data_IF_442583663421
#
_entry.id   IF_442583663421
#
_cell.length_a   1.000
_cell.length_b   1.000
_cell.length_c   1.000
_cell.angle_alpha   90.00
_cell.angle_beta   90.00
_cell.angle_gamma   90.00
#
_symmetry.space_group_name_H-M   'P 1'
#
loop_
_entity.id
_entity.type
_entity.pdbx_description
1 polymer ?
#
# COMPACT_ATOMS: atom_id res chain seq x y z
N UNK A 1 -22.52 -5.61 0.05
CA UNK A 1 -22.14 -3.94 -0.31
C UNK A 1 -21.16 -3.97 -1.23
N UNK A 2 -19.86 -3.58 -1.29
CA UNK A 2 -18.61 -3.81 -2.05
C UNK A 2 -19.06 -4.75 -3.62
N UNK A 3 -18.84 -6.08 -3.13
CA UNK A 3 -19.70 -7.06 -4.00
C UNK A 3 -20.79 -7.02 -5.07
N UNK A 4 -21.61 -6.33 -4.42
CA UNK A 4 -22.91 -5.89 -5.28
C UNK A 4 -23.22 -5.11 -6.22
N UNK A 5 -22.74 -3.57 -5.40
CA UNK A 5 -22.12 -2.02 -5.80
C UNK A 5 -20.86 -2.10 -6.87
N UNK A 6 -19.89 -3.10 -6.97
CA UNK A 6 -19.06 -3.42 -7.87
C UNK A 6 -17.62 -2.36 -7.25
N UNK A 7 -17.94 -1.83 -5.80
CA UNK A 7 -16.70 -0.76 -5.61
C UNK A 7 -15.26 -1.97 -4.68
N UNK A 8 -14.79 -0.98 -4.96
CA UNK A 8 -13.23 -1.69 -3.92
C UNK A 8 -13.42 -1.24 -2.73
N UNK A 9 -12.91 -2.23 -1.73
CA UNK A 9 -12.68 -1.93 -0.32
C UNK A 9 -11.61 -1.43 0.29
N UNK A 10 -11.35 -0.71 0.67
CA UNK A 10 -9.96 -0.17 1.63
C UNK A 10 -10.35 -0.13 2.80
N UNK A 11 -9.25 -0.86 3.36
CA UNK A 11 -8.57 -1.08 4.93
C UNK A 11 -7.50 -0.24 5.38
N UNK A 12 -7.68 0.81 6.32
CA UNK A 12 -6.63 1.97 6.63
C UNK A 12 -6.47 1.81 8.34
N UNK A 13 -6.20 0.05 8.83
CA UNK A 13 -6.01 0.18 10.49
C UNK A 13 -5.08 1.08 10.95
N UNK A 14 -4.70 1.02 12.08
CA UNK A 14 -3.67 0.92 13.04
C UNK A 14 -2.52 2.13 13.05
N UNK A 15 -3.85 3.53 13.37
CA UNK A 15 -3.87 4.45 14.24
C UNK A 15 -4.04 4.48 15.46
N UNK A 16 -3.72 4.89 16.59
CA UNK A 16 -3.41 5.27 17.89
C UNK A 16 -4.45 6.94 17.61
N UNK A 17 -5.38 7.53 17.08
CA UNK A 17 -5.70 8.79 16.91
C UNK A 17 -5.88 9.54 18.23
N UNK A 18 -4.85 10.99 17.83
CA UNK A 18 -4.95 11.65 19.45
C UNK A 18 -4.20 11.43 20.21
N UNK A 19 -2.88 10.63 20.96
CA UNK A 19 -2.39 10.22 21.51
C UNK A 19 -2.33 11.37 22.48
N UNK A 20 -1.70 12.18 21.71
CA UNK A 20 -1.36 13.55 22.77
C UNK A 20 -2.61 14.27 23.07
N UNK A 21 -2.80 14.11 24.65
CA UNK A 21 -3.89 14.53 25.35
C UNK A 21 -4.23 16.11 25.40
N UNK A 22 -2.74 16.89 25.56
CA UNK A 22 -2.38 18.35 25.29
C UNK A 22 -2.86 18.93 23.99
N UNK A 23 -2.43 18.25 22.85
CA UNK A 23 -2.51 18.84 22.00
C UNK A 23 -3.94 18.48 21.18
N UNK A 24 -4.86 17.52 21.92
CA UNK A 24 -6.01 17.03 21.30
C UNK A 24 -6.83 17.95 22.71
N UNK A 25 -6.47 18.29 23.56
CA UNK A 25 -7.38 19.49 24.31
C UNK A 25 -7.27 20.57 23.60
N UNK A 26 -5.87 21.67 23.31
CA UNK A 26 -5.86 22.36 22.81
C UNK A 26 -6.38 22.93 21.88
N UNK A 27 -6.16 22.06 20.65
CA UNK A 27 -6.58 22.07 19.23
C UNK A 27 -7.61 21.40 18.82
N UNK A 28 -8.06 20.34 19.49
CA UNK A 28 -9.01 19.11 18.72
C UNK A 28 -8.06 17.73 17.92
N UNK A 29 -9.21 17.79 17.28
CA UNK A 29 -8.89 16.37 16.61
C UNK A 29 -7.73 16.88 15.15
N UNK A 30 -7.02 15.44 14.88
CA UNK A 30 -6.58 15.95 13.67
C UNK A 30 -5.05 16.86 13.13
N UNK A 31 -4.62 17.16 14.27
CA UNK A 31 -3.16 17.93 14.93
C UNK A 31 -2.06 17.00 14.71
N UNK A 32 -1.99 15.87 14.19
CA UNK A 32 -0.44 15.75 13.91
C UNK A 32 -0.22 14.46 14.84
N UNK A 33 -0.84 14.35 15.87
CA UNK A 33 -0.41 13.34 17.44
C UNK A 33 -0.97 12.38 17.32
N UNK A 34 -1.14 11.40 15.98
CA UNK A 34 -1.21 9.78 15.72
C UNK A 34 0.02 9.29 15.73
N UNK A 35 -0.33 8.09 16.38
CA UNK A 35 0.98 6.70 16.59
C UNK A 35 0.42 5.93 15.88
N UNK A 36 1.28 5.16 15.22
CA UNK A 36 1.17 3.81 14.57
C UNK A 36 0.88 2.79 15.78
N UNK A 37 -0.25 1.76 15.31
CA UNK A 37 -0.31 0.41 16.70
C UNK A 37 -0.48 -0.68 15.56
N UNK A 38 -0.07 -1.75 16.42
CA UNK A 38 0.09 -2.72 15.86
C UNK A 38 -0.98 -3.19 15.38
N UNK A 39 -1.28 -4.12 14.54
CA UNK A 39 -2.49 -4.46 13.69
C UNK A 39 -2.14 -6.10 13.88
N UNK A 40 -3.18 -6.76 13.58
CA UNK A 40 -3.21 -8.44 13.54
C UNK A 40 -4.03 -8.87 12.60
N UNK A 41 -2.79 -8.45 11.13
CA UNK A 41 -4.02 -8.92 9.77
C UNK A 41 -4.57 -10.20 9.67
N UNK A 42 -3.38 -10.87 10.29
CA UNK A 42 -3.66 -12.46 9.64
C UNK A 42 -4.66 -12.96 10.71
N UNK A 43 -5.40 -12.78 11.84
CA UNK A 43 -6.01 -13.20 12.48
C UNK A 43 -7.45 -12.58 12.06
N UNK A 44 -7.57 -11.23 12.13
CA UNK A 44 -8.61 -10.47 12.45
C UNK A 44 -8.98 -10.38 10.56
N UNK A 45 -7.94 -10.63 9.71
CA UNK A 45 -8.87 -10.49 8.04
C UNK A 45 -9.03 -11.88 7.97
N UNK A 46 -8.71 -12.95 9.07
CA UNK A 46 -9.24 -14.27 9.00
C UNK A 46 -10.85 -14.74 8.38
N UNK A 47 -11.37 -14.22 9.18
CA UNK A 47 -12.82 -14.24 8.54
C UNK A 47 -13.55 -14.07 7.27
N UNK A 48 -13.40 -12.84 6.68
CA UNK A 48 -13.42 -12.63 5.67
C UNK A 48 -13.02 -13.03 4.37
N UNK A 49 -11.29 -13.49 4.60
CA UNK A 49 -10.67 -14.42 3.62
C UNK A 49 -11.48 -15.72 3.27
N UNK A 50 -12.16 -16.31 4.73
CA UNK A 50 -12.43 -17.34 4.86
C UNK A 50 -13.46 -17.89 3.85
N UNK A 51 -14.36 -16.43 3.64
CA UNK A 51 -15.84 -16.56 2.60
C UNK A 51 -14.76 -15.96 1.43
N UNK A 52 -14.55 -14.60 1.41
CA UNK A 52 -14.66 -14.10 -0.02
C UNK A 52 -12.93 -14.17 -0.39
N UNK A 53 -11.76 -14.36 0.24
CA UNK A 53 -10.68 -14.67 -0.02
C UNK A 53 -10.31 -15.12 -2.01
N UNK A 54 -11.25 -15.82 -2.18
CA UNK A 54 -11.33 -16.36 -3.87
C UNK A 54 -12.27 -15.50 -4.79
N UNK A 55 -12.73 -14.59 -3.62
CA UNK A 55 -14.19 -14.03 -4.96
C UNK A 55 -13.66 -12.95 -6.05
N UNK A 56 -13.55 -13.15 -7.57
CA UNK A 56 -12.51 -12.88 -8.62
C UNK A 56 -13.45 -11.04 -9.00
N UNK A 57 -14.99 -11.10 -8.12
CA UNK A 57 -14.90 -9.64 -8.22
C UNK A 57 -15.20 -8.79 -6.95
N UNK A 58 -14.53 -9.26 -5.99
CA UNK A 58 -13.63 -8.27 -4.46
C UNK A 58 -12.44 -8.14 -5.24
N UNK A 59 -12.18 -6.46 -4.78
CA UNK A 59 -10.75 -5.76 -4.35
C UNK A 59 -10.54 -5.17 -3.25
N UNK A 60 -9.95 -5.82 -2.37
CA UNK A 60 -9.43 -5.48 -0.92
C UNK A 60 -8.34 -4.67 -1.22
N UNK A 61 -8.28 -3.55 -0.92
CA UNK A 61 -6.85 -2.85 -0.45
C UNK A 61 -6.72 -2.63 0.76
N UNK A 62 -5.48 -3.21 1.45
CA UNK A 62 -5.22 -2.81 2.76
C UNK A 62 -3.56 -2.17 2.85
N UNK A 63 -3.92 -1.24 3.97
CA UNK A 63 -2.76 -0.06 4.06
C UNK A 63 -2.56 -0.48 5.34
N UNK A 64 -1.45 -0.34 5.87
CA UNK A 64 -0.34 -0.10 7.14
C UNK A 64 0.25 0.97 7.49
N UNK A 65 0.49 0.99 8.78
CA UNK A 65 1.44 2.12 9.64
C UNK A 65 2.19 1.24 10.60
N UNK A 66 2.22 -0.09 10.30
CA UNK A 66 3.73 -0.80 10.78
C UNK A 66 4.41 -1.58 9.71
N UNK A 67 5.70 -1.11 9.28
CA UNK A 67 6.54 -1.85 8.39
C UNK A 67 6.66 -3.16 8.63
N UNK A 68 6.45 -3.41 10.13
CA UNK A 68 7.38 -4.66 10.68
C UNK A 68 5.85 -5.94 9.93
N UNK A 69 4.68 -5.23 9.90
CA UNK A 69 3.50 -6.46 9.11
C UNK A 69 3.50 -6.45 7.84
N UNK A 70 4.43 -5.48 6.96
CA UNK A 70 4.89 -6.00 5.48
C UNK A 70 5.15 -7.33 4.99
N UNK A 71 6.33 -7.74 5.84
CA UNK A 71 6.95 -8.82 5.55
C UNK A 71 6.23 -10.13 6.05
N UNK A 72 5.78 -10.03 7.32
CA UNK A 72 5.34 -10.96 8.27
C UNK A 72 4.11 -11.57 8.16
N UNK A 73 3.17 -10.10 7.49
CA UNK A 73 1.38 -10.87 7.44
C UNK A 73 0.75 -10.50 6.31
N UNK A 74 1.13 -9.26 5.61
CA UNK A 74 0.63 -8.79 4.41
C UNK A 74 1.10 -9.28 3.11
N UNK A 75 2.38 -8.61 2.91
CA UNK A 75 3.24 -9.21 1.39
C UNK A 75 2.69 -11.31 1.47
N UNK A 76 2.88 -11.96 2.77
CA UNK A 76 2.03 -13.53 2.32
C UNK A 76 0.70 -13.77 2.18
N UNK A 77 -0.29 -12.67 3.26
CA UNK A 77 -1.30 -12.74 2.39
C UNK A 77 -1.47 -12.53 0.82
N UNK A 78 -1.25 -11.17 0.41
CA UNK A 78 -1.52 -10.82 -0.76
C UNK A 78 -1.12 -11.88 -1.82
N UNK A 79 0.36 -12.57 -1.50
CA UNK A 79 0.81 -13.37 -2.36
C UNK A 79 0.07 -14.94 -2.52
N UNK A 80 -1.26 -14.94 -1.42
CA UNK A 80 -1.99 -15.83 -1.68
C UNK A 80 -3.44 -15.44 -1.44
N UNK A 81 -4.05 -14.94 -1.47
CA UNK A 81 -5.51 -14.32 -1.59
C UNK A 81 -5.53 -13.45 -3.02
N UNK A 82 -6.45 -13.69 -4.15
CA UNK A 82 -6.41 -12.90 -5.05
C UNK A 82 -6.95 -12.21 -5.31
N UNK A 83 -8.14 -11.51 -4.08
CA UNK A 83 -8.75 -10.34 -4.16
C UNK A 83 -7.77 -9.27 -3.08
N UNK A 84 -6.76 -9.58 -2.28
CA UNK A 84 -5.94 -8.60 -1.44
C UNK A 84 -5.27 -7.99 -2.68
N UNK A 85 -5.07 -6.86 -2.27
CA UNK A 85 -3.51 -5.61 -2.66
C UNK A 85 -2.83 -4.98 -1.36
N UNK A 86 -2.01 -4.58 -2.02
CA UNK A 86 -1.45 -4.02 -1.17
C UNK A 86 -1.46 -2.21 -1.40
N UNK A 87 -2.10 -1.62 -0.82
CA UNK A 87 -1.48 -0.65 -0.73
C UNK A 87 -0.40 0.23 -0.44
N UNK A 88 0.55 1.32 -1.49
CA UNK A 88 1.62 1.96 -1.08
C UNK A 88 1.88 2.39 0.37
N UNK A 89 2.72 2.84 0.78
CA UNK A 89 3.54 3.26 1.87
C UNK A 89 1.81 4.46 2.11
N UNK A 90 1.74 4.91 3.30
CA UNK A 90 1.60 5.84 3.73
C UNK A 90 1.91 6.55 5.11
N UNK A 91 1.29 8.14 5.23
CA UNK A 91 1.47 8.85 6.34
C UNK A 91 3.17 8.95 7.03
N UNK A 92 3.52 7.98 8.09
CA UNK A 92 4.98 7.55 8.60
C UNK A 92 5.87 7.62 7.33
N UNK A 93 5.53 6.89 6.42
CA UNK A 93 5.76 5.91 5.79
C UNK A 93 5.98 6.65 4.13
N UNK A 94 5.56 7.28 3.87
CA UNK A 94 5.15 8.06 3.26
C UNK A 94 6.05 9.15 3.01
N UNK A 95 7.85 8.25 2.13
CA UNK A 95 8.88 9.11 2.44
C UNK A 95 10.00 8.03 1.42
N UNK A 96 10.74 8.76 0.94
CA UNK A 96 11.85 7.80 0.46
C UNK A 96 12.06 6.72 1.17
N UNK A 97 12.29 6.50 1.92
CA UNK A 97 12.87 5.20 3.02
C UNK A 97 11.85 4.59 3.23
N UNK A 98 10.66 4.39 3.29
CA UNK A 98 9.57 4.28 3.60
C UNK A 98 9.06 3.24 2.40
N UNK A 99 9.10 3.79 1.51
CA UNK A 99 8.61 3.58 0.05
C UNK A 99 9.65 2.73 -0.64
N UNK A 100 11.45 2.82 -0.52
CA UNK A 100 12.23 1.91 -0.30
C UNK A 100 12.08 0.28 0.45
N UNK A 101 11.47 0.55 1.74
CA UNK A 101 11.12 -0.44 2.55
C UNK A 101 10.39 -1.30 1.83
N UNK A 102 9.29 -0.55 1.97
CA UNK A 102 7.66 -1.47 1.20
C UNK A 102 8.18 -2.47 0.37
N UNK A 103 9.03 -1.56 -0.84
CA UNK A 103 9.36 -2.56 -1.77
C UNK A 103 10.25 -3.64 -1.76
N UNK A 104 11.59 -3.69 -0.38
CA UNK A 104 12.03 -4.97 -0.24
C UNK A 104 11.39 -5.39 0.60
N UNK A 105 10.39 -5.13 1.62
CA UNK A 105 9.52 -6.19 2.41
C UNK A 105 8.78 -6.88 1.89
N UNK A 106 8.03 -6.37 0.55
CA UNK A 106 7.14 -6.88 -0.35
C UNK A 106 6.76 -7.79 -1.30
N UNK A 107 7.91 -7.28 -2.17
CA UNK A 107 8.50 -7.98 -3.53
C UNK A 107 8.80 -9.03 -4.03
N UNK A 108 9.56 -9.70 -3.18
CA UNK A 108 9.97 -11.15 -3.16
C UNK A 108 8.45 -12.10 -2.30
N UNK A 109 7.80 -11.67 -2.00
CA UNK A 109 6.87 -12.57 -1.53
C UNK A 109 5.00 -12.13 -2.11
N UNK A 110 4.41 -10.62 -2.07
CA UNK A 110 4.09 -10.52 -3.00
C UNK A 110 4.00 -10.15 -4.24
N UNK A 111 4.96 -9.81 -4.81
CA UNK A 111 5.24 -9.72 -6.21
C UNK A 111 4.81 -7.89 -6.15
N UNK A 112 5.14 -7.53 -7.78
CA UNK A 112 4.86 -6.42 -8.00
C UNK A 112 3.01 -6.14 -8.43
N UNK A 113 2.42 -6.76 -8.65
CA UNK A 113 0.73 -6.96 -9.02
C UNK A 113 0.07 -7.51 -7.82
N UNK A 114 0.59 -7.51 -6.89
CA UNK A 114 -0.39 -7.79 -5.95
C UNK A 114 -0.90 -6.72 -4.74
N UNK A 115 0.20 -5.69 -5.36
CA UNK A 115 0.26 -4.20 -4.80
C UNK A 115 -0.63 -3.04 -5.98
N UNK A 116 -1.00 -1.85 -5.77
CA UNK A 116 -1.61 -1.04 -6.20
C UNK A 116 -0.82 -0.08 -6.76
N UNK A 117 0.47 -0.55 -7.10
CA UNK A 117 1.38 0.91 -7.53
C UNK A 117 1.20 1.97 -6.61
N UNK A 118 1.55 3.07 -7.17
CA UNK A 118 1.25 4.68 -6.11
C UNK A 118 0.28 4.61 -6.48
N UNK A 119 -0.46 5.39 -4.93
CA UNK A 119 -1.67 6.29 -5.33
C UNK A 119 -1.56 7.34 -4.30
N UNK A 120 -2.11 8.56 -4.43
CA UNK A 120 -1.87 9.79 -3.30
C UNK A 120 -2.66 10.02 -2.49
N UNK A 121 -2.54 9.71 -1.12
CA UNK A 121 -3.59 10.27 -0.32
C UNK A 121 -3.39 12.27 0.84
N UNK A 122 -3.41 12.93 -0.42
CA UNK A 122 -3.02 14.49 -0.45
C UNK A 122 -4.32 14.77 0.23
N UNK A 123 -4.34 16.04 0.84
CA UNK A 123 -4.79 17.07 0.99
C UNK A 123 -4.57 18.64 0.02
N UNK A 124 -2.99 18.44 0.22
CA UNK A 124 -2.71 19.37 -0.90
C UNK A 124 -2.90 19.36 -2.43
N UNK A 125 -3.53 19.41 -3.79
CA UNK A 125 -3.71 19.21 -5.19
C UNK A 125 -2.61 19.52 -5.43
N UNK A 126 -1.96 20.53 -5.15
CA UNK A 126 -1.22 21.02 -5.56
C UNK A 126 0.61 20.18 -5.28
N UNK A 127 0.63 19.22 -4.12
CA UNK A 127 1.54 18.86 -4.08
C UNK A 127 1.62 17.05 -4.24
N UNK A 128 0.60 16.85 -5.30
CA UNK A 128 0.58 15.62 -6.35
C UNK A 128 1.60 15.11 -6.96
N UNK A 129 1.94 15.92 -8.21
CA UNK A 129 2.85 16.03 -9.04
C UNK A 129 4.05 16.22 -8.46
N UNK A 130 4.69 16.22 -7.15
CA UNK A 130 5.73 16.20 -6.76
C UNK A 130 5.77 15.05 -5.71
N UNK A 131 5.05 14.25 -5.49
CA UNK A 131 4.67 13.37 -4.36
C UNK A 131 4.56 12.21 -5.62
N UNK A 132 3.84 12.03 -6.51
CA UNK A 132 4.16 11.36 -7.78
C UNK A 132 5.42 10.95 -8.51
N UNK A 133 6.36 12.49 -8.60
CA UNK A 133 7.73 12.19 -8.97
C UNK A 133 8.17 11.69 -7.76
N UNK A 134 8.43 11.65 -6.49
CA UNK A 134 8.99 11.00 -5.39
C UNK A 134 8.97 9.77 -5.54
N UNK A 135 7.62 9.02 -5.67
CA UNK A 135 7.29 7.29 -5.70
C UNK A 135 8.33 6.81 -6.90
N UNK A 136 8.06 7.67 -8.32
CA UNK A 136 8.49 6.75 -9.28
C UNK A 136 10.22 6.91 -9.36
N UNK A 137 10.57 7.92 -9.01
CA UNK A 137 12.03 7.80 -8.87
C UNK A 137 12.63 6.98 -7.72
N UNK A 138 11.84 6.59 -6.60
CA UNK A 138 12.13 5.54 -5.37
C UNK A 138 11.60 4.24 -6.30
N UNK A 139 10.46 4.14 -6.80
CA UNK A 139 10.46 2.05 -7.73
C UNK A 139 11.54 2.62 -8.67
N UNK A 140 11.68 3.14 -9.25
CA UNK A 140 12.72 3.00 -10.48
C UNK A 140 14.21 2.71 -9.65
N UNK A 141 14.64 3.08 -8.92
CA UNK A 141 15.80 3.27 -8.46
C UNK A 141 16.05 1.67 -7.72
N UNK A 142 14.71 1.16 -6.99
CA UNK A 142 14.30 -0.20 -6.69
C UNK A 142 14.81 -1.14 -7.81
N UNK A 143 13.88 -1.00 -8.78
CA UNK A 143 13.87 -1.82 -10.28
C UNK A 143 15.65 -1.77 -10.84
N UNK A 144 15.75 0.01 -10.96
CA UNK A 144 17.48 -0.59 -11.40
C UNK A 144 18.21 -1.19 -10.34
N UNK A 145 18.50 -1.05 -8.93
CA UNK A 145 19.16 -2.48 -8.39
C UNK A 145 18.76 -3.96 -8.43
N UNK A 146 17.48 -4.31 -9.16
CA UNK A 146 16.97 -5.64 -9.50
C UNK A 146 17.81 -5.97 -10.73
N UNK A 147 17.57 -4.83 -11.62
CA UNK A 147 17.96 -5.33 -12.80
C UNK A 147 19.75 -5.25 -12.64
N UNK A 148 20.56 -4.37 -11.66
CA UNK A 148 21.87 -4.62 -11.78
C UNK A 148 22.33 -5.67 -10.65
N UNK A 149 21.20 -6.24 -10.33
CA UNK A 149 21.58 -7.61 -9.34
C UNK A 149 21.77 -8.75 -10.15
N UNK A 150 21.25 -8.50 -11.39
CA UNK A 150 20.58 -10.09 -12.10
C UNK A 150 19.35 -10.32 -12.20
N UNK A 151 18.52 -9.43 -10.97
CA UNK A 151 17.12 -10.15 -10.83
C UNK A 151 15.92 -10.13 -11.80
N UNK A 152 16.42 -9.29 -12.38
CA UNK A 152 15.07 -9.00 -13.66
C UNK A 152 15.88 -8.30 -14.66
N UNK A 153 15.10 -8.58 -15.93
CA UNK A 153 15.85 -8.09 -16.95
C UNK A 153 15.57 -6.43 -17.35
N UNK A 154 16.44 -5.81 -17.58
CA UNK A 154 15.92 -4.06 -18.07
C UNK A 154 14.38 -3.88 -18.69
N UNK A 155 14.06 -4.59 -19.90
CA UNK A 155 12.90 -4.22 -20.50
C UNK A 155 11.57 -4.75 -19.47
N UNK A 156 11.91 -5.68 -19.07
CA UNK A 156 10.55 -6.07 -17.70
C UNK A 156 10.49 -4.80 -16.35
N UNK A 157 12.06 -4.19 -16.25
CA UNK A 157 11.58 -3.30 -15.16
C UNK A 157 11.51 -2.29 -15.74
N UNK A 158 11.44 -1.88 -16.75
CA UNK A 158 10.83 -0.55 -17.94
C UNK A 158 9.00 -0.79 -17.71
N UNK A 159 8.48 -1.99 -18.19
CA UNK A 159 7.12 -1.88 -18.37
C UNK A 159 6.78 -2.26 -16.65
N UNK A 160 7.50 -2.61 -15.62
CA UNK A 160 6.95 -2.51 -14.29
C UNK A 160 6.88 -1.50 -13.45
N UNK A 161 7.99 -0.34 -14.32
CA UNK A 161 8.17 0.80 -13.64
C UNK A 161 6.77 1.52 -13.86
N UNK A 162 5.72 1.54 -15.25
CA UNK A 162 4.77 2.04 -15.64
C UNK A 162 3.64 0.91 -15.20
N UNK A 163 3.82 0.54 -14.94
CA UNK A 163 2.73 -0.89 -14.24
C UNK A 163 2.89 0.24 -12.48
N UNK A 164 3.84 0.33 -11.80
CA UNK A 164 3.45 0.46 -10.56
C UNK A 164 3.50 2.38 -10.74
N UNK A 165 3.74 2.73 -11.58
CA UNK A 165 3.69 4.52 -11.67
C UNK A 165 2.04 4.52 -11.71
N UNK A 166 1.19 3.91 -12.90
CA UNK A 166 -0.21 3.83 -13.35
C UNK A 166 -0.92 2.88 -13.65
N UNK A 167 -0.71 1.92 -14.11
CA UNK A 167 -1.58 0.90 -14.50
C UNK A 167 -2.10 0.19 -13.66
N UNK A 168 -1.12 -0.13 -12.63
CA UNK A 168 -2.01 -0.84 -11.46
C UNK A 168 -2.95 -0.07 -10.50
N UNK A 169 -2.67 1.29 -10.53
CA UNK A 169 -3.66 2.25 -9.69
C UNK A 169 -5.42 2.14 -10.44
N UNK A 170 -4.85 2.65 -11.65
CA UNK A 170 -5.99 2.38 -13.28
C UNK A 170 -6.78 1.11 -12.83
N UNK A 171 -6.14 -0.24 -12.65
CA UNK A 171 -6.63 -1.41 -12.61
C UNK A 171 -7.43 -2.28 -11.38
N UNK A 172 -6.64 -1.42 -10.33
CA UNK A 172 -7.11 -1.67 -8.66
C UNK A 172 -8.32 -1.13 -8.41
N UNK A 173 -8.78 0.26 -8.64
CA UNK A 173 -9.76 1.24 -9.04
C UNK A 173 -10.49 1.10 -9.27
N UNK A 174 -10.44 0.03 -10.57
CA UNK A 174 -11.62 0.67 -11.88
C UNK A 174 -11.45 1.81 -12.66
N UNK A 175 -11.17 2.27 -12.80
CA UNK A 175 -10.56 3.60 -13.45
C UNK A 175 -10.33 3.52 -14.66
N UNK A 176 -11.84 3.15 -15.43
CA UNK A 176 -11.71 3.10 -16.98
C UNK A 176 -12.18 4.45 -17.84
#
# INVERSE_FOLDING_TARGET
MSLGDGLVMQLHPGSFRNHNPSIYRGFGRDKGADIPAATDYVHALKPLLDRFGNEPKLTLIVFTLDESSYSRELAPLAGHYPVLRLGPPWWFYDSPEGMRHFRERTTETAGFYNTVGFNDDTRALLSIPGRHDVARRMDCSFLARLVADHRLDEDEAREVAIDLAYRLAKRAYRLD
#
